data_IF_338354024726
#
_entry.id   IF_338354024726
#
_cell.length_a   1.000
_cell.length_b   1.000
_cell.length_c   1.000
_cell.angle_alpha   90.00
_cell.angle_beta   90.00
_cell.angle_gamma   90.00
#
_symmetry.space_group_name_H-M   'P 1'
#
loop_
_entity.id
_entity.type
_entity.pdbx_description
1 polymer ?
#
# COMPACT_ATOMS: atom_id res chain seq x y z
N UNK A 1 -14.16 14.91 -30.26
CA UNK A 1 -14.49 15.03 -28.87
C UNK A 1 -14.34 16.10 -28.77
N UNK A 2 -15.48 16.96 -28.65
CA UNK A 2 -15.54 18.64 -28.18
C UNK A 2 -15.00 18.55 -26.62
N UNK A 3 -13.86 19.55 -26.12
CA UNK A 3 -13.36 20.00 -25.13
C UNK A 3 -14.23 20.44 -24.36
N UNK A 4 -15.10 20.42 -23.31
CA UNK A 4 -15.47 21.48 -22.54
C UNK A 4 -14.81 22.28 -22.13
N UNK A 5 -15.40 23.71 -22.41
CA UNK A 5 -14.52 24.93 -21.84
C UNK A 5 -15.38 24.84 -20.71
N UNK A 6 -14.90 24.66 -19.06
CA UNK A 6 -15.63 24.97 -18.05
C UNK A 6 -14.96 26.17 -17.50
N UNK A 7 -14.08 27.20 -17.61
CA UNK A 7 -13.26 27.28 -17.01
C UNK A 7 -13.73 29.17 -17.78
N UNK A 8 -14.42 29.99 -17.18
CA UNK A 8 -15.24 31.26 -18.66
C UNK A 8 -14.28 32.10 -17.51
N UNK A 9 -13.81 33.37 -18.25
CA UNK A 9 -12.99 34.25 -17.33
C UNK A 9 -14.35 35.67 -17.60
N UNK A 10 -14.56 36.18 -16.25
CA UNK A 10 -15.40 37.33 -15.27
C UNK A 10 -15.61 38.59 -15.96
N UNK A 11 -14.45 38.79 -16.90
CA UNK A 11 -13.98 40.41 -17.36
C UNK A 11 -13.44 40.28 -18.66
N UNK A 12 -13.69 38.96 -19.36
CA UNK A 12 -13.84 39.30 -21.20
C UNK A 12 -14.66 37.67 -21.35
N UNK A 13 -14.91 37.46 -22.42
CA UNK A 13 -15.94 36.40 -23.07
C UNK A 13 -15.11 35.19 -23.55
N UNK A 14 -13.60 35.30 -22.62
CA UNK A 14 -12.89 34.15 -23.38
C UNK A 14 -12.95 32.69 -22.23
N UNK A 15 -13.31 31.68 -22.76
CA UNK A 15 -13.14 30.43 -21.63
C UNK A 15 -12.05 29.60 -21.91
N UNK A 16 -11.71 28.68 -20.70
CA UNK A 16 -10.49 27.78 -20.69
C UNK A 16 -11.04 26.11 -20.45
N UNK A 17 -10.08 25.36 -20.87
CA UNK A 17 -10.24 24.03 -20.77
C UNK A 17 -9.68 23.31 -19.44
N UNK A 18 -8.64 24.17 -18.90
CA UNK A 18 -8.40 24.13 -17.61
C UNK A 18 -8.28 25.55 -16.86
N UNK A 19 -8.26 25.58 -15.15
CA UNK A 19 -7.88 26.69 -14.33
C UNK A 19 -6.64 27.12 -14.60
N UNK A 20 -5.52 26.62 -14.73
CA UNK A 20 -4.43 27.06 -14.49
C UNK A 20 -4.22 28.21 -16.20
N UNK A 21 -4.71 27.53 -17.15
CA UNK A 21 -4.30 28.88 -18.19
C UNK A 21 -5.49 29.98 -18.22
N UNK A 22 -7.02 29.57 -17.77
CA UNK A 22 -7.64 30.89 -17.28
C UNK A 22 -6.36 31.89 -16.19
N UNK A 23 -6.43 30.97 -15.18
CA UNK A 23 -5.35 32.00 -14.49
C UNK A 23 -3.86 32.72 -15.30
N UNK A 24 -3.38 32.37 -16.00
CA UNK A 24 -2.18 32.63 -16.89
C UNK A 24 -3.07 33.68 -17.58
N UNK A 25 -4.13 33.58 -17.95
CA UNK A 25 -5.20 34.55 -19.19
C UNK A 25 -5.19 35.84 -17.78
N UNK A 26 -5.98 35.53 -16.87
CA UNK A 26 -6.12 37.12 -15.64
C UNK A 26 -4.64 37.33 -15.24
N UNK A 27 -3.73 36.72 -15.12
CA UNK A 27 -2.19 37.34 -15.01
C UNK A 27 -2.09 38.20 -16.59
N UNK A 28 -1.98 37.61 -17.34
CA UNK A 28 -1.39 38.44 -18.55
C UNK A 28 -2.40 39.33 -19.36
N UNK A 29 -4.08 39.55 -19.06
CA UNK A 29 -5.53 39.89 -19.47
C UNK A 29 -5.68 41.13 -18.64
N UNK A 30 -5.62 40.77 -17.38
CA UNK A 30 -6.04 41.41 -16.35
C UNK A 30 -5.23 42.03 -15.32
N UNK A 31 -3.85 42.60 -15.44
CA UNK A 31 -3.03 42.41 -14.21
C UNK A 31 -3.90 43.20 -12.75
N UNK A 32 -4.09 44.39 -13.40
CA UNK A 32 -4.84 45.05 -11.89
C UNK A 32 -5.94 43.98 -10.85
N UNK A 33 -6.27 43.27 -11.78
CA UNK A 33 -7.22 41.65 -10.57
C UNK A 33 -6.15 40.98 -10.30
N UNK A 34 -5.03 41.19 -10.51
CA UNK A 34 -3.74 39.72 -9.65
C UNK A 34 -2.67 41.31 -8.50
N UNK A 35 -3.67 41.60 -8.05
CA UNK A 35 -3.43 42.50 -6.78
C UNK A 35 -2.83 41.20 -5.86
N UNK A 36 -1.96 41.27 -5.00
CA UNK A 36 -1.11 40.37 -3.64
C UNK A 36 -2.46 40.34 -2.77
N UNK A 37 -3.21 40.91 -2.40
CA UNK A 37 -4.25 40.86 -1.66
C UNK A 37 -5.46 39.77 -2.61
N UNK A 38 -5.91 40.11 -3.48
CA UNK A 38 -6.70 38.82 -4.04
C UNK A 38 -5.86 38.03 -4.70
N UNK A 39 -4.98 37.51 -4.84
CA UNK A 39 -3.66 36.20 -4.66
C UNK A 39 -3.87 35.59 -3.65
N UNK A 40 -3.97 35.99 -2.48
CA UNK A 40 -3.56 35.43 -1.35
C UNK A 40 -4.97 35.13 -0.97
N UNK A 41 -6.05 35.81 -1.08
CA UNK A 41 -7.50 35.16 -0.70
C UNK A 41 -7.77 34.31 -1.52
N UNK A 42 -7.67 34.35 -2.66
CA UNK A 42 -7.74 32.86 -3.71
C UNK A 42 -7.19 31.54 -2.89
N UNK A 43 -5.86 32.04 -2.91
CA UNK A 43 -5.04 30.77 -2.17
C UNK A 43 -5.55 30.27 -0.92
N UNK A 44 -6.12 31.11 0.17
CA UNK A 44 -6.41 30.88 1.82
C UNK A 44 -7.76 30.31 1.41
N UNK A 45 -8.57 30.50 0.19
CA UNK A 45 -9.68 30.10 -0.27
C UNK A 45 -9.90 28.65 -0.69
N UNK A 46 -8.66 28.43 -1.71
CA UNK A 46 -8.06 27.04 -2.28
C UNK A 46 -8.07 25.77 -1.11
N UNK A 47 -6.89 26.37 -0.26
CA UNK A 47 -6.35 25.74 0.88
C UNK A 47 -6.98 25.14 2.41
N UNK A 48 -8.27 26.20 1.90
CA UNK A 48 -9.97 25.97 3.09
C UNK A 48 -10.35 24.88 2.27
N UNK A 49 -11.06 25.14 1.35
CA UNK A 49 -11.32 24.27 0.16
C UNK A 49 -10.43 22.99 0.21
N UNK A 50 -9.41 22.93 -0.31
CA UNK A 50 -8.42 21.58 -0.18
C UNK A 50 -8.55 20.73 1.28
N UNK A 51 -8.36 21.64 2.77
CA UNK A 51 -8.65 21.26 3.87
C UNK A 51 -10.20 20.30 4.24
N UNK A 52 -11.51 20.80 3.69
CA UNK A 52 -12.21 20.28 3.59
C UNK A 52 -13.03 18.81 3.29
N UNK A 53 -11.99 19.06 1.30
CA UNK A 53 -11.68 17.96 1.05
C UNK A 53 -11.17 17.13 1.32
N UNK A 54 -10.41 17.18 1.99
CA UNK A 54 -9.36 16.18 2.26
C UNK A 54 -10.07 15.27 3.56
N UNK A 55 -10.66 16.36 4.20
CA UNK A 55 -11.11 16.11 6.03
C UNK A 55 -12.28 15.11 5.53
N UNK A 56 -13.35 15.38 4.21
CA UNK A 56 -14.40 14.15 4.15
C UNK A 56 -13.64 13.03 3.32
N UNK A 57 -12.56 13.07 2.04
CA UNK A 57 -12.06 12.45 1.68
C UNK A 57 -11.73 10.70 2.72
N UNK A 58 -10.84 11.44 3.68
CA UNK A 58 -10.21 10.82 4.82
C UNK A 58 -11.43 10.00 5.85
N UNK A 59 -12.97 11.20 6.08
CA UNK A 59 -13.71 10.22 6.74
C UNK A 59 -14.75 9.29 5.98
N UNK A 60 -14.98 9.25 4.15
CA UNK A 60 -15.45 8.29 3.36
C UNK A 60 -14.38 7.18 3.74
N UNK A 61 -13.31 7.43 3.35
CA UNK A 61 -12.25 6.17 3.80
C UNK A 61 -11.90 5.52 4.59
N UNK A 62 -11.95 5.72 5.63
CA UNK A 62 -12.14 5.44 7.12
C UNK A 62 -13.15 4.76 7.39
N UNK A 63 -14.85 4.95 6.65
CA UNK A 63 -15.80 4.28 6.93
C UNK A 63 -15.91 2.97 6.09
N UNK A 64 -15.18 3.16 5.00
CA UNK A 64 -15.52 1.96 3.59
C UNK A 64 -13.90 1.06 4.32
N UNK A 65 -13.01 1.00 5.48
CA UNK A 65 -11.85 0.00 5.71
C UNK A 65 -12.73 -0.51 7.01
N UNK A 66 -13.37 0.37 7.47
CA UNK A 66 -14.42 -0.41 9.30
C UNK A 66 -15.55 -0.86 8.36
N UNK A 67 -16.48 -1.11 6.72
CA UNK A 67 -17.39 -1.83 6.40
C UNK A 67 -16.28 -3.03 5.76
N UNK A 68 -15.32 -3.08 5.66
CA UNK A 68 -14.50 -3.94 4.79
C UNK A 68 -14.18 -5.05 6.41
N UNK A 69 -13.61 -4.42 7.42
CA UNK A 69 -13.72 -4.89 8.15
C UNK A 69 -14.69 -5.62 9.05
N UNK A 70 -15.52 -5.59 9.02
CA UNK A 70 -16.92 -5.69 9.55
C UNK A 70 -17.29 -7.24 8.19
N UNK A 71 -17.58 -6.51 7.10
CA UNK A 71 -17.07 -8.09 6.22
C UNK A 71 -16.32 -9.22 7.09
N UNK A 72 -14.96 -8.95 6.64
CA UNK A 72 -13.98 -9.83 6.95
C UNK A 72 -14.35 -10.68 8.49
N UNK A 73 -14.92 -9.44 9.46
CA UNK A 73 -15.26 -10.03 10.65
C UNK A 73 -15.92 -11.50 10.51
N UNK A 74 -16.84 -11.40 9.87
CA UNK A 74 -17.81 -12.65 9.50
C UNK A 74 -17.37 -13.61 8.74
N UNK A 75 -16.44 -13.22 8.24
CA UNK A 75 -15.70 -14.59 6.89
C UNK A 75 -14.60 -15.58 8.05
N UNK A 76 -15.16 -16.63 9.11
CA UNK A 76 -14.30 -16.94 9.88
C UNK A 76 -13.55 -18.21 9.24
N UNK A 77 -13.75 -18.38 7.94
CA UNK A 77 -12.43 -19.28 6.99
C UNK A 77 -11.11 -18.37 6.85
N UNK A 78 -11.26 -17.54 6.52
CA UNK A 78 -9.94 -16.35 6.27
C UNK A 78 -9.11 -15.82 7.64
N UNK A 79 -9.67 -16.21 8.80
CA UNK A 79 -8.91 -15.64 9.75
C UNK A 79 -9.55 -16.68 11.20
N UNK A 80 -10.05 -17.36 11.73
CA UNK A 80 -10.21 -18.20 12.70
C UNK A 80 -9.70 -19.36 12.47
N UNK A 81 -8.65 -19.62 13.22
CA UNK A 81 -7.65 -20.92 13.05
C UNK A 81 -8.63 -21.88 14.29
N UNK A 82 -9.47 -21.49 15.07
CA UNK A 82 -10.32 -23.01 15.14
C UNK A 82 -11.20 -22.97 14.94
N UNK A 83 -11.58 -22.46 13.99
CA UNK A 83 -12.47 -22.63 12.40
C UNK A 83 -12.36 -24.00 11.67
N UNK A 84 -13.54 -24.94 11.72
CA UNK A 84 -13.61 -25.80 10.85
C UNK A 84 -12.86 -25.58 9.06
N UNK A 85 -13.28 -24.09 8.74
CA UNK A 85 -13.65 -23.97 7.72
C UNK A 85 -12.14 -23.70 7.21
N UNK A 86 -11.20 -22.65 8.53
CA UNK A 86 -9.61 -22.32 8.50
C UNK A 86 -8.85 -23.21 7.12
N UNK A 87 -9.03 -24.36 7.44
CA UNK A 87 -8.51 -25.22 6.35
C UNK A 87 -8.85 -25.80 5.06
N UNK A 88 -10.03 -25.09 4.96
CA UNK A 88 -11.19 -25.09 4.08
C UNK A 88 -10.74 -24.56 2.75
N UNK A 89 -9.88 -24.78 1.89
CA UNK A 89 -9.35 -23.63 0.57
C UNK A 89 -10.51 -23.52 -0.06
N UNK A 90 -11.83 -24.44 -0.20
CA UNK A 90 -12.37 -24.32 -1.27
C UNK A 90 -13.86 -23.14 -0.78
N UNK A 91 -13.50 -23.06 0.37
CA UNK A 91 -14.27 -22.19 1.46
C UNK A 91 -13.57 -20.79 1.41
N UNK A 92 -12.15 -20.51 1.73
CA UNK A 92 -11.46 -19.73 1.49
C UNK A 92 -11.69 -19.20 0.42
N UNK A 93 -11.82 -19.23 -0.85
CA UNK A 93 -12.12 -19.16 -2.03
C UNK A 93 -13.21 -18.29 -1.63
N UNK A 94 -14.13 -18.88 -2.01
CA UNK A 94 -15.68 -18.10 -1.68
C UNK A 94 -15.74 -17.46 -0.68
N UNK A 95 -14.99 -17.28 0.44
CA UNK A 95 -15.08 -15.59 1.23
C UNK A 95 -14.25 -15.04 0.69
N UNK A 96 -13.12 -15.28 0.06
CA UNK A 96 -12.26 -14.03 -0.07
C UNK A 96 -13.28 -13.26 -1.77
N UNK A 97 -13.76 -14.19 -2.25
CA UNK A 97 -14.93 -13.75 -3.35
C UNK A 97 -15.96 -12.81 -3.05
N UNK A 98 -16.35 -12.76 -1.87
CA UNK A 98 -17.01 -11.87 -0.88
C UNK A 98 -16.47 -10.65 -0.30
N UNK A 99 -15.28 -10.71 0.13
CA UNK A 99 -14.96 -9.91 0.28
C UNK A 99 -14.03 -9.03 -0.54
N UNK A 100 -13.60 -9.25 -1.72
CA UNK A 100 -13.24 -8.52 -2.90
C UNK A 100 -14.55 -7.91 -3.87
N UNK A 101 -15.73 -8.68 -3.53
CA UNK A 101 -17.44 -7.79 -3.84
C UNK A 101 -17.25 -6.69 -2.99
N UNK A 102 -17.18 -6.78 -1.77
CA UNK A 102 -17.09 -5.14 -0.88
C UNK A 102 -16.18 -4.24 -1.32
N UNK A 103 -14.88 -4.98 -1.74
CA UNK A 103 -13.57 -3.85 -1.80
C UNK A 103 -14.04 -3.25 -3.51
N UNK A 104 -14.63 -4.30 -4.17
CA UNK A 104 -14.79 -3.48 -5.92
C UNK A 104 -15.94 -2.49 -5.63
N UNK A 105 -16.64 -1.78 -4.40
CA UNK A 105 -17.53 -1.11 -4.16
C UNK A 105 -16.84 0.59 -4.98
N UNK A 106 -15.32 0.43 -4.35
CA UNK A 106 -14.65 1.43 -4.50
C UNK A 106 -13.77 1.01 -5.33
N UNK A 107 -13.06 -0.12 -5.45
CA UNK A 107 -11.81 -0.69 -6.13
C UNK A 107 -12.34 -0.92 -7.25
N UNK A 108 -13.02 -0.71 -8.62
CA UNK A 108 -13.39 -1.76 -9.68
C UNK A 108 -12.76 -2.78 -10.26
N UNK A 109 -11.69 -2.24 -10.59
CA UNK A 109 -10.61 -3.21 -11.38
C UNK A 109 -9.46 -4.11 -9.85
N UNK A 110 -9.80 -3.35 -8.37
CA UNK A 110 -9.28 -4.15 -7.53
C UNK A 110 -9.21 -6.30 -7.75
N UNK A 111 -7.86 -6.80 -7.82
CA UNK A 111 -7.83 -7.94 -7.41
C UNK A 111 -7.78 -8.93 -6.14
N UNK A 112 -7.33 -10.31 -6.01
CA UNK A 112 -7.49 -10.45 -4.34
C UNK A 112 -6.33 -10.12 -4.01
N UNK A 113 -5.32 -10.18 -4.21
CA UNK A 113 -3.90 -9.84 -4.04
C UNK A 113 -4.10 -8.31 -2.96
N UNK A 114 -4.98 -7.55 -3.56
CA UNK A 114 -5.15 -6.02 -2.90
C UNK A 114 -5.54 -5.50 -2.24
N UNK A 115 -6.77 -7.00 -1.73
CA UNK A 115 -7.28 -7.18 -0.86
C UNK A 115 -6.56 -8.36 0.47
N UNK A 116 -5.58 -8.65 0.25
CA UNK A 116 -4.76 -9.52 0.92
C UNK A 116 -3.75 -9.03 1.86
N UNK A 117 -3.23 -8.32 0.59
CA UNK A 117 -2.43 -7.41 1.03
C UNK A 117 -2.60 -6.34 2.11
N UNK A 118 -4.05 -5.46 1.73
CA UNK A 118 -4.74 -4.56 2.59
C UNK A 118 -4.56 -5.57 3.82
N UNK A 119 -5.81 -6.42 4.06
CA UNK A 119 -6.12 -7.01 5.54
C UNK A 119 -4.74 -7.50 6.04
N UNK A 120 -3.65 -8.05 5.27
CA UNK A 120 -3.13 -8.19 5.67
C UNK A 120 -1.45 -7.09 6.67
N UNK A 121 -1.75 -5.76 5.92
CA UNK A 121 -0.98 -4.53 6.82
C UNK A 121 -2.66 -4.26 7.60
N UNK A 122 -3.53 -4.17 7.54
CA UNK A 122 -4.52 -4.25 8.73
C UNK A 122 -4.03 -4.76 10.34
N UNK A 123 -3.81 -6.52 9.78
CA UNK A 123 -3.81 -7.30 10.96
C UNK A 123 -2.31 -7.45 11.61
N UNK A 124 -0.98 -6.44 10.79
CA UNK A 124 0.22 -6.18 11.30
C UNK A 124 0.23 -5.23 12.05
N UNK A 125 -0.88 -4.04 11.99
CA UNK A 125 -0.93 -2.64 12.25
C UNK A 125 -1.21 -3.15 13.90
N UNK A 126 -2.38 -3.52 13.85
CA UNK A 126 -2.84 -4.34 15.16
C UNK A 126 -2.21 -4.84 16.21
N UNK A 127 -1.81 -6.29 15.18
CA UNK A 127 -0.46 -6.59 16.55
C UNK A 127 0.79 -5.69 17.10
N UNK A 128 0.87 -5.54 16.09
CA UNK A 128 2.27 -4.10 16.82
C UNK A 128 1.34 -3.37 17.63
N UNK A 129 0.30 -2.43 17.90
CA UNK A 129 -0.72 -1.94 18.43
C UNK A 129 -1.15 -3.14 19.72
N UNK A 130 -1.57 -4.61 19.62
CA UNK A 130 -1.69 -5.09 20.73
C UNK A 130 -0.47 -5.42 21.52
N UNK A 131 0.45 -5.48 20.91
CA UNK A 131 1.74 -5.32 21.58
C UNK A 131 2.19 -4.49 22.26
N UNK A 132 2.15 -3.62 22.20
CA UNK A 132 2.23 -1.82 22.64
C UNK A 132 1.69 -1.72 23.69
N UNK A 133 0.03 -1.67 23.92
CA UNK A 133 -0.96 -2.30 25.07
C UNK A 133 -0.27 -2.94 25.94
N UNK A 134 -0.15 -4.45 25.38
CA UNK A 134 0.50 -5.36 26.29
C UNK A 134 1.65 -5.19 27.03
N UNK A 135 2.33 -4.58 26.93
CA UNK A 135 3.57 -4.34 27.10
C UNK A 135 3.75 -3.43 28.45
N UNK A 136 3.01 -2.06 28.08
CA UNK A 136 2.78 -0.81 28.44
C UNK A 136 1.74 -1.52 29.81
N UNK A 137 1.02 -1.89 30.19
CA UNK A 137 0.24 -2.48 31.12
C UNK A 137 1.17 -3.50 32.44
N UNK A 138 1.94 -4.30 31.16
CA UNK A 138 2.98 -5.22 32.13
C UNK A 138 4.00 -4.50 33.11
N UNK A 139 4.24 -2.66 32.51
CA UNK A 139 5.74 -1.98 32.77
C UNK A 139 5.26 -1.73 34.10
N UNK A 140 4.37 -1.58 34.72
CA UNK A 140 3.07 -1.07 35.56
C UNK A 140 4.35 0.20 35.97
N UNK A 141 3.89 1.37 34.98
CA UNK A 141 3.98 2.51 34.31
C UNK A 141 2.55 3.28 34.70
N UNK A 142 2.05 3.57 35.82
CA UNK A 142 1.04 4.29 35.99
C UNK A 142 -0.59 4.37 35.19
N UNK A 143 -1.41 3.38 36.35
CA UNK A 143 -2.50 3.91 36.78
C UNK A 143 -4.09 4.51 35.46
N UNK A 144 -3.54 4.41 34.48
CA UNK A 144 -4.38 4.69 32.82
C UNK A 144 -4.06 3.77 31.52
N UNK A 145 -4.99 2.76 31.77
CA UNK A 145 -4.92 1.84 30.48
C UNK A 145 -4.90 2.69 28.91
N UNK A 146 -2.91 2.11 28.35
CA UNK A 146 -3.32 2.98 27.53
C UNK A 146 -3.90 2.52 26.27
N UNK A 147 -4.42 4.27 25.99
CA UNK A 147 -5.49 3.95 25.10
C UNK A 147 -5.16 3.24 23.16
N UNK A 148 -5.69 2.83 22.71
CA UNK A 148 -5.31 2.20 20.81
C UNK A 148 -4.94 3.38 20.50
N UNK A 149 -4.02 3.93 19.77
CA UNK A 149 -4.13 4.89 18.57
C UNK A 149 -4.57 4.47 17.45
N UNK A 150 -4.93 3.62 17.44
CA UNK A 150 -5.31 2.83 15.81
C UNK A 150 -6.87 3.11 15.86
N UNK A 151 -7.34 4.28 14.90
CA UNK A 151 -8.69 4.44 14.79
C UNK A 151 -10.15 3.21 14.45
N UNK A 152 -9.16 2.02 14.04
CA UNK A 152 -9.79 0.84 13.93
C UNK A 152 -9.66 -0.36 14.60
N UNK A 153 -8.87 0.19 16.24
CA UNK A 153 -8.51 -1.37 16.96
C UNK A 153 -9.99 -1.99 17.58
N UNK A 154 -10.30 -1.33 17.86
CA UNK A 154 -11.99 -2.04 18.07
C UNK A 154 -12.45 -3.40 17.25
N UNK A 155 -12.64 -2.51 16.24
CA UNK A 155 -12.84 -3.17 15.09
C UNK A 155 -12.64 -4.38 14.56
N UNK A 156 -11.02 -4.34 14.67
CA UNK A 156 -10.11 -5.78 14.67
C UNK A 156 -10.04 -6.96 16.49
N UNK A 157 -10.81 -6.44 16.88
CA UNK A 157 -10.81 -6.58 18.48
C UNK A 157 -10.78 -8.02 18.56
N UNK A 158 -11.53 -8.66 17.70
CA UNK A 158 -12.09 -10.19 17.45
C UNK A 158 -10.60 -11.55 17.19
N UNK A 159 -9.65 -10.38 16.52
CA UNK A 159 -8.47 -11.49 16.36
C UNK A 159 -7.54 -11.82 17.45
N UNK A 160 -7.88 -10.80 18.67
CA UNK A 160 -7.45 -11.09 20.04
C UNK A 160 -7.47 -12.19 20.40
N UNK A 161 -8.73 -13.04 20.54
CA UNK A 161 -9.21 -14.96 20.76
C UNK A 161 -8.10 -15.79 19.95
N UNK A 162 -7.65 -15.48 19.11
CA UNK A 162 -6.79 -16.31 18.45
C UNK A 162 -4.90 -16.11 18.97
N UNK A 163 -4.56 -15.30 19.53
CA UNK A 163 -3.37 -15.22 19.91
C UNK A 163 -3.17 -15.93 21.84
N UNK A 164 -3.20 -17.34 21.92
CA UNK A 164 -2.93 -17.82 22.92
C UNK A 164 -1.77 -17.44 23.18
N UNK A 165 -1.09 -17.11 24.61
CA UNK A 165 0.22 -16.92 25.20
C UNK A 165 1.36 -18.28 24.60
N UNK A 166 1.72 -18.53 23.77
CA UNK A 166 2.51 -19.10 23.41
C UNK A 166 4.09 -18.52 22.99
N UNK A 167 4.82 -18.81 23.82
CA UNK A 167 6.15 -18.18 24.04
C UNK A 167 6.99 -17.63 22.71
N UNK A 168 7.43 -16.73 22.64
CA UNK A 168 8.88 -16.31 22.10
C UNK A 168 8.38 -16.81 20.39
N UNK A 169 7.29 -15.52 19.96
CA UNK A 169 6.93 -15.63 18.60
C UNK A 169 7.57 -14.46 17.78
N UNK A 170 9.30 -15.30 17.60
CA UNK A 170 9.71 -13.80 16.41
C UNK A 170 9.00 -14.22 15.42
N UNK A 171 9.20 -12.87 14.67
CA UNK A 171 8.78 -12.15 13.43
C UNK A 171 8.64 -12.55 12.07
N UNK A 172 8.00 -14.06 12.16
CA UNK A 172 7.54 -15.01 11.11
C UNK A 172 7.14 -16.44 11.43
N UNK A 173 5.92 -16.59 11.85
CA UNK A 173 4.96 -17.29 11.65
C UNK A 173 3.53 -16.99 12.34
N UNK A 174 3.23 -16.52 10.88
CA UNK A 174 1.42 -16.99 10.91
C UNK A 174 1.21 -17.16 9.40
N UNK A 175 0.85 -18.03 9.28
CA UNK A 175 0.73 -18.44 7.75
C UNK A 175 0.77 -18.26 6.46
N UNK A 176 1.55 -17.93 5.79
CA UNK A 176 1.47 -17.80 4.38
C UNK A 176 -0.34 -18.18 3.75
N UNK A 177 -1.35 -17.43 3.59
CA UNK A 177 -2.31 -17.62 2.75
C UNK A 177 -1.50 -17.82 1.75
N UNK A 178 -1.41 -19.13 1.05
CA UNK A 178 -1.45 -19.62 0.02
C UNK A 178 -2.60 -20.02 -1.03
N UNK A 179 -3.35 -18.67 -1.87
CA UNK A 179 -3.70 -18.79 -2.95
C UNK A 179 -3.33 -18.90 -3.54
N UNK A 180 -2.97 -20.49 -3.78
CA UNK A 180 -2.28 -21.47 -5.27
C UNK A 180 -3.98 -20.68 -6.09
N UNK A 181 -3.67 -19.58 -6.76
CA UNK A 181 -4.72 -19.73 -7.95
C UNK A 181 -4.53 -21.05 -8.96
N UNK A 182 -5.11 -21.49 -9.21
CA UNK A 182 -5.01 -22.87 -10.06
C UNK A 182 -6.04 -22.18 -11.27
N UNK A 183 -5.25 -21.63 -12.62
CA UNK A 183 -5.74 -21.55 -13.45
C UNK A 183 -5.68 -23.03 -14.52
N UNK A 184 -6.87 -23.36 -15.20
CA UNK A 184 -7.36 -24.81 -15.43
C UNK A 184 -6.20 -24.79 -16.70
N UNK A 185 -5.03 -25.84 -16.47
CA UNK A 185 -5.04 -26.51 -17.78
C UNK A 185 -4.66 -28.14 -17.41
N UNK A 186 -5.62 -28.97 -17.98
CA UNK A 186 -5.60 -30.11 -17.50
C UNK A 186 -3.98 -30.50 -17.95
N UNK A 187 -3.82 -31.74 -17.16
CA UNK A 187 -2.59 -32.96 -17.38
C UNK A 187 -2.85 -33.88 -15.94
N UNK A 188 -3.43 -34.84 -16.55
CA UNK A 188 -3.70 -36.02 -16.05
C UNK A 188 -2.15 -36.76 -15.23
N UNK A 189 -1.99 -36.83 -14.43
CA UNK A 189 -0.63 -37.55 -13.86
C UNK A 189 -1.02 -38.31 -12.36
N UNK A 190 -1.14 -39.39 -12.37
CA UNK A 190 -1.82 -40.93 -11.57
C UNK A 190 -0.60 -40.81 -10.32
N UNK A 191 -0.61 -41.11 -9.14
CA UNK A 191 0.24 -41.42 -8.67
C UNK A 191 -0.34 -41.26 -6.86
N UNK A 192 -0.72 -42.81 -6.84
CA UNK A 192 -0.66 -43.67 -5.24
C UNK A 192 -0.79 -42.66 -4.19
N UNK A 193 -1.83 -42.50 -3.12
CA UNK A 193 -1.46 -42.75 -1.70
C UNK A 193 -0.07 -43.38 -0.89
N UNK A 194 0.97 -43.23 -0.27
CA UNK A 194 0.91 -43.67 0.99
C UNK A 194 1.10 -43.16 1.89
N UNK A 195 0.58 -43.36 3.98
CA UNK A 195 1.14 -43.42 4.71
C UNK A 195 1.92 -44.45 5.33
N UNK A 196 2.25 -44.09 6.66
CA UNK A 196 2.78 -43.10 7.27
C UNK A 196 4.29 -43.36 8.02
N UNK A 197 4.80 -42.70 9.11
CA UNK A 197 5.90 -42.98 9.52
C UNK A 197 6.93 -42.76 9.25
N UNK A 198 8.15 -42.04 9.88
CA UNK A 198 9.33 -41.89 10.60
C UNK A 198 9.84 -40.91 10.87
N UNK A 199 9.57 -40.32 11.81
CA UNK A 199 10.95 -39.69 12.37
C UNK A 199 12.11 -39.15 11.55
N UNK A 200 12.40 -37.76 11.57
CA UNK A 200 13.31 -36.89 12.03
C UNK A 200 14.75 -37.03 10.52
N UNK A 201 15.02 -36.82 9.73
CA UNK A 201 16.12 -35.81 9.20
C UNK A 201 15.79 -35.42 7.87
N UNK A 202 15.33 -34.05 7.71
CA UNK A 202 15.19 -33.29 6.37
C UNK A 202 14.76 -31.86 6.59
N UNK A 203 15.31 -31.17 7.42
CA UNK A 203 15.28 -29.75 7.79
C UNK A 203 16.57 -29.23 7.23
N UNK A 204 16.64 -29.59 5.94
CA UNK A 204 17.74 -28.72 5.32
C UNK A 204 17.70 -28.99 3.53
N UNK A 205 16.63 -29.21 2.99
CA UNK A 205 16.55 -28.86 1.47
C UNK A 205 14.93 -28.40 1.53
N UNK A 206 14.79 -27.32 1.88
CA UNK A 206 13.82 -26.45 0.73
C UNK A 206 13.77 -25.00 1.28
N UNK A 207 14.43 -24.40 0.40
CA UNK A 207 14.45 -23.16 -0.12
C UNK A 207 15.93 -22.52 -0.65
N UNK A 208 16.34 -22.89 -2.06
CA UNK A 208 17.23 -22.56 -2.85
C UNK A 208 15.75 -22.73 -4.18
N UNK A 209 15.41 -21.88 -4.23
CA UNK A 209 14.86 -21.51 -5.38
C UNK A 209 16.37 -21.07 -6.20
N UNK A 210 16.64 -21.22 -7.54
CA UNK A 210 18.11 -20.53 -7.63
C UNK A 210 17.66 -19.33 -7.75
N UNK A 211 18.46 -18.74 -7.17
CA UNK A 211 19.17 -17.19 -6.95
C UNK A 211 19.16 -16.93 -8.49
N UNK A 212 18.77 -16.20 -8.77
CA UNK A 212 18.30 -15.65 -9.87
C UNK A 212 19.36 -14.44 -9.78
N UNK A 213 19.88 -14.28 -10.89
CA UNK A 213 21.38 -13.38 -10.74
C UNK A 213 20.84 -12.07 -10.22
N UNK A 214 20.21 -11.52 -10.91
CA UNK A 214 19.18 -10.00 -10.00
C UNK A 214 19.23 -10.39 -8.87
N UNK A 215 18.98 -11.14 -8.12
CA UNK A 215 18.38 -11.00 -6.38
C UNK A 215 20.15 -11.15 -6.14
N UNK A 216 21.41 -11.57 -6.59
CA UNK A 216 22.46 -11.40 -5.99
C UNK A 216 22.81 -10.21 -6.18
N UNK A 217 22.96 -9.64 -7.37
CA UNK A 217 22.90 -8.26 -7.69
C UNK A 217 22.24 -7.22 -7.30
N UNK A 218 20.77 -7.05 -7.06
CA UNK A 218 20.52 -6.38 -5.65
C UNK A 218 21.30 -6.55 -4.24
N UNK A 219 21.43 -7.88 -3.94
CA UNK A 219 22.02 -7.95 -2.41
C UNK A 219 23.47 -7.31 -2.43
N UNK A 220 24.50 -7.12 -3.42
CA UNK A 220 25.76 -6.25 -3.68
C UNK A 220 25.33 -5.05 -3.86
N UNK A 221 23.93 -4.58 -4.35
CA UNK A 221 24.17 -3.15 -4.72
C UNK A 221 23.36 -2.78 -3.63
N UNK A 222 22.82 -3.40 -2.24
CA UNK A 222 22.03 -3.30 -1.20
C UNK A 222 23.74 -2.79 -0.09
N UNK A 223 24.53 -3.55 -0.54
CA UNK A 223 26.12 -3.44 0.20
C UNK A 223 26.43 -2.10 0.27
N UNK A 224 26.67 -1.70 -1.12
CA UNK A 224 26.92 -0.70 -1.66
C UNK A 224 26.64 0.75 -0.92
N UNK A 225 25.11 0.49 -1.27
CA UNK A 225 24.38 1.86 -0.80
C UNK A 225 24.54 1.92 0.41
N UNK A 226 24.69 0.87 1.59
CA UNK A 226 24.96 1.09 2.83
C UNK A 226 25.91 1.91 3.33
N UNK A 227 26.91 1.29 2.94
CA UNK A 227 28.60 1.68 3.07
C UNK A 227 28.62 3.56 2.37
N UNK A 228 27.23 3.86 2.03
CA UNK A 228 27.74 5.56 1.21
C UNK A 228 27.39 6.27 2.52
N UNK A 229 27.50 7.67 2.70
CA UNK A 229 27.30 8.63 3.54
C UNK A 229 25.80 8.74 3.03
N UNK A 230 25.20 9.27 4.41
CA UNK A 230 23.87 9.28 4.46
C UNK A 230 23.08 10.53 2.94
N UNK A 231 23.68 11.50 3.04
CA UNK A 231 23.85 12.10 1.94
C UNK A 231 23.80 11.85 0.40
N UNK A 232 24.72 10.93 0.16
CA UNK A 232 25.32 10.34 -1.18
C UNK A 232 24.23 9.47 -1.37
N UNK A 233 23.70 8.76 -0.36
CA UNK A 233 22.51 7.87 -0.40
C UNK A 233 20.97 8.37 -0.97
N UNK A 234 20.89 9.54 -0.89
CA UNK A 234 19.52 10.63 -1.12
C UNK A 234 19.58 10.83 -2.58
N UNK A 235 20.99 11.22 -3.14
CA UNK A 235 21.22 11.06 -4.98
C UNK A 235 21.10 9.98 -5.55
N UNK A 236 22.08 9.12 -4.94
CA UNK A 236 21.83 7.60 -5.22
C UNK A 236 20.13 7.17 -5.65
N UNK A 237 20.03 7.09 -4.47
CA UNK A 237 18.07 6.53 -4.27
C UNK A 237 17.44 7.46 -5.44
N UNK A 238 17.67 8.50 -5.71
CA UNK A 238 17.07 9.39 -6.05
C UNK A 238 17.08 9.01 -7.67
N UNK A 239 18.21 9.36 -8.43
CA UNK A 239 18.84 8.89 -9.91
C UNK A 239 18.28 7.58 -10.09
N UNK A 240 18.04 6.26 -9.25
CA UNK A 240 17.45 4.52 -9.36
C UNK A 240 16.34 4.98 -9.58
N UNK A 241 15.53 5.72 -8.78
CA UNK A 241 14.26 6.00 -9.01
C UNK A 241 13.91 6.48 -10.03
N UNK A 242 14.64 7.54 -10.74
CA UNK A 242 14.23 8.22 -11.80
C UNK A 242 14.73 7.30 -13.23
N UNK A 243 15.97 6.37 -13.45
CA UNK A 243 15.81 5.10 -14.19
C UNK A 243 14.35 4.33 -14.00
N UNK A 244 14.05 4.01 -13.27
CA UNK A 244 13.13 2.46 -13.49
C UNK A 244 12.07 3.51 -13.66
N UNK A 245 11.70 4.94 -13.32
CA UNK A 245 10.37 5.12 -13.70
C UNK A 245 10.46 5.89 -15.63
N UNK A 246 11.46 6.14 -15.68
CA UNK A 246 11.87 6.12 -17.62
C UNK A 246 12.08 5.03 -17.84
N UNK A 247 12.25 3.76 -17.29
CA UNK A 247 12.03 2.38 -17.93
C UNK A 247 10.96 1.89 -18.16
N UNK A 248 10.16 1.96 -17.10
CA UNK A 248 8.69 2.01 -17.01
C UNK A 248 7.74 2.55 -17.79
N UNK A 249 7.91 3.78 -18.27
CA UNK A 249 7.84 4.81 -19.01
C UNK A 249 7.86 4.60 -20.51
N UNK A 250 9.10 3.22 -21.14
CA UNK A 250 9.60 3.01 -22.14
C UNK A 250 10.38 4.59 -22.78
N UNK A 251 11.17 5.11 -22.07
CA UNK A 251 11.49 6.73 -22.49
C UNK A 251 12.70 6.32 -22.43
N UNK A 252 13.58 5.14 -21.27
CA UNK A 252 15.15 4.84 -21.39
C UNK A 252 15.99 4.47 -22.54
N UNK A 253 16.58 4.81 -23.07
CA UNK A 253 17.70 4.72 -23.59
C UNK A 253 19.35 4.79 -23.47
N UNK A 254 20.10 4.49 -24.54
CA UNK A 254 21.16 4.34 -24.15
C UNK A 254 22.28 5.58 -23.51
N UNK A 255 21.63 6.96 -23.63
CA UNK A 255 22.22 8.10 -23.76
C UNK A 255 21.55 8.94 -22.13
N UNK A 256 20.31 8.12 -22.08
CA UNK A 256 19.84 9.09 -20.56
C UNK A 256 20.49 8.93 -19.45
N UNK A 257 21.62 8.45 -19.22
CA UNK A 257 22.25 8.14 -17.85
C UNK A 257 23.08 9.38 -17.84
N UNK A 258 23.17 10.91 -17.38
CA UNK A 258 24.67 11.40 -17.32
C UNK A 258 25.16 11.40 -15.97
N UNK A 259 26.71 10.92 -15.64
CA UNK A 259 27.39 11.38 -14.42
C UNK A 259 27.94 12.35 -14.26
N UNK A 260 27.80 13.22 -13.17
CA UNK A 260 28.84 14.42 -13.21
C UNK A 260 28.80 15.16 -14.48
N UNK A 261 27.79 15.86 -15.31
CA UNK A 261 27.83 16.33 -17.18
C UNK A 261 28.39 17.93 -15.93
N UNK A 262 29.86 18.49 -16.78
CA UNK A 262 29.60 19.87 -16.29
C UNK A 262 29.23 20.39 -17.18
N UNK A 263 28.05 21.55 -16.86
CA UNK A 263 27.70 22.83 -17.51
C UNK A 263 29.22 23.37 -18.36
N UNK A 264 29.10 22.94 -19.14
CA UNK A 264 30.14 23.89 -20.12
C UNK A 264 29.01 24.70 -20.52
N UNK A 265 29.45 26.34 -19.71
CA UNK A 265 29.01 27.87 -20.10
C UNK A 265 29.41 27.99 -21.43
N UNK A 266 28.68 27.77 -22.54
CA UNK A 266 28.90 28.68 -23.52
C UNK A 266 29.15 29.98 -23.11
N UNK A 267 30.17 30.50 -23.41
CA UNK A 267 30.49 32.17 -23.33
C UNK A 267 29.45 32.85 -24.70
#
# INVERSE_FOLDING_TARGET
MEQKKLFHCEDCTKSYTTRSNLNFHIKRIHPEKTSALNLKAIRDENDSIKCVKDTGYKKAEKQFIAECIEVYRGLPALWDVKSKDYSNRAKKREQYDVLIGKYREKFPDADIQEVVKKINSLRTNFRKELKRIRDAEKSGTGAGGVEPSLWYFDEMRFLQTQETPTGSIGTTDISQNNIVVANNESRQTNRRRKSPDTTDKLASQRLQEPQDDSDKIAAAWAVELRKMDPQQQLFAKKAISDILFEGQMGTLHRNSVEINSSRVSTS
#
